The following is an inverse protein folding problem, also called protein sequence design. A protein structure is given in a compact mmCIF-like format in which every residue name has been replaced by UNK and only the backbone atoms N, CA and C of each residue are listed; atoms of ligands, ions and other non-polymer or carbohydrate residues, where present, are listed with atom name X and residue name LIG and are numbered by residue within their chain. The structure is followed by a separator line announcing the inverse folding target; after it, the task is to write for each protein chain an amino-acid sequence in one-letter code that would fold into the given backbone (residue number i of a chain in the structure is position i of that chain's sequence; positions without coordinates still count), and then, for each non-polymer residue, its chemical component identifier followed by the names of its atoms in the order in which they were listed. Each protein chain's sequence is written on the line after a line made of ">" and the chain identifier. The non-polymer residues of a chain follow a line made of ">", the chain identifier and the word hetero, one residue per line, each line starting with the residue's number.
data_IF_322128985434
#
_entry.id   IF_322128985434
#
_cell.length_a   1.000
_cell.length_b   1.000
_cell.length_c   1.000
_cell.angle_alpha   90.00
_cell.angle_beta   90.00
_cell.angle_gamma   90.00
#
_symmetry.space_group_name_H-M   'P 1'
#
loop_
_entity.id
_entity.type
_entity.pdbx_description
1 polymer ?
#
# COMPACT_ATOMS: atom_id res chain seq x y z
N UNK A 1 -10.74 -1.93 9.87
CA UNK A 1 -9.75 -2.21 8.48
C UNK A 1 -9.03 -1.28 8.05
N UNK A 2 -7.77 -0.73 8.26
CA UNK A 2 -7.38 0.33 7.98
C UNK A 2 -7.16 0.58 6.55
N UNK A 3 -7.53 1.46 5.73
CA UNK A 3 -7.97 1.66 4.39
C UNK A 3 -6.31 2.62 3.94
N UNK A 4 -5.80 1.72 2.95
CA UNK A 4 -4.22 2.00 2.78
C UNK A 4 -4.21 3.16 1.91
N UNK A 5 -4.91 3.91 1.58
CA UNK A 5 -4.91 4.61 0.36
C UNK A 5 -5.46 5.91 1.58
N UNK A 6 -6.38 6.16 2.67
CA UNK A 6 -6.25 6.49 3.47
C UNK A 6 -5.09 7.06 4.30
N UNK A 7 -4.58 6.17 4.96
CA UNK A 7 -3.10 5.88 5.15
C UNK A 7 -1.96 6.91 4.39
N UNK A 8 -1.84 7.00 3.28
CA UNK A 8 -1.44 7.06 2.43
C UNK A 8 -1.26 8.57 1.93
N UNK A 9 -2.74 8.91 2.01
CA UNK A 9 -3.34 10.40 1.86
C UNK A 9 -2.43 11.25 3.02
N UNK A 10 -2.60 10.93 3.94
CA UNK A 10 -2.76 11.16 5.42
C UNK A 10 -1.71 11.43 5.71
N UNK A 11 -0.22 10.68 5.26
CA UNK A 11 1.20 10.65 5.02
C UNK A 11 1.89 11.93 4.37
N UNK A 12 0.82 11.97 3.46
CA UNK A 12 1.05 12.97 2.44
C UNK A 12 2.03 12.45 0.85
N UNK A 13 1.88 11.14 0.91
CA UNK A 13 2.45 10.22 -0.35
C UNK A 13 1.83 9.98 -1.41
N UNK A 14 2.22 10.30 -2.50
CA UNK A 14 1.40 9.89 -4.01
C UNK A 14 1.21 8.79 -4.11
N UNK A 15 0.35 7.97 -5.45
CA UNK A 15 0.42 6.89 -5.79
C UNK A 15 1.86 6.60 -6.34
N UNK A 16 2.25 7.08 -7.32
CA UNK A 16 3.52 7.29 -7.66
C UNK A 16 4.71 6.96 -7.29
N UNK A 17 4.89 7.72 -5.96
CA UNK A 17 6.16 7.15 -4.69
C UNK A 17 5.76 5.63 -4.43
N UNK A 18 4.17 5.65 -3.81
CA UNK A 18 3.82 4.07 -3.58
C UNK A 18 4.79 3.24 -4.52
N UNK A 19 4.21 3.41 -5.82
CA UNK A 19 4.70 2.51 -7.10
C UNK A 19 6.02 2.47 -7.01
N UNK A 20 6.72 3.52 -7.04
CA UNK A 20 8.07 3.25 -7.31
C UNK A 20 9.01 2.50 -5.84
N UNK A 21 8.31 2.65 -5.16
CA UNK A 21 8.85 1.89 -3.51
C UNK A 21 8.24 0.40 -3.73
N UNK A 22 7.48 0.55 -4.69
CA UNK A 22 7.55 -0.99 -4.29
C UNK A 22 7.94 -2.32 -5.55
N UNK A 23 8.66 -1.16 -6.15
CA UNK A 23 8.92 -1.97 -7.90
C UNK A 23 7.83 -1.91 -8.73
N UNK A 24 6.50 -1.86 -8.69
CA UNK A 24 5.41 -1.92 -10.09
C UNK A 24 5.07 -0.69 -10.25
N UNK A 25 4.15 -0.57 -11.61
CA UNK A 25 3.95 0.81 -12.04
C UNK A 25 2.86 1.52 -11.11
N UNK A 26 2.75 2.82 -11.60
CA UNK A 26 1.52 3.11 -11.27
C UNK A 26 0.32 2.49 -11.09
N UNK A 27 0.14 2.17 -11.97
CA UNK A 27 -1.68 2.19 -12.90
C UNK A 27 -1.69 0.55 -12.01
N UNK A 28 -0.38 -0.72 -11.74
CA UNK A 28 -0.75 -1.73 -10.87
C UNK A 28 -0.87 -1.37 -9.94
N UNK A 29 0.16 -0.45 -9.17
CA UNK A 29 -0.24 -0.15 -7.63
C UNK A 29 -1.52 0.81 -7.38
N UNK A 30 -2.53 1.44 -8.33
CA UNK A 30 -3.54 1.70 -8.53
C UNK A 30 -4.67 0.96 -8.27
N UNK A 31 -4.99 -0.79 -8.87
CA UNK A 31 -5.09 -1.29 -9.12
C UNK A 31 -5.50 -2.41 -7.46
N UNK A 32 -4.04 -2.72 -7.62
CA UNK A 32 -3.72 -2.87 -5.90
C UNK A 32 -4.50 -2.09 -4.44
N UNK A 33 -4.20 -0.79 -4.51
CA UNK A 33 -4.96 -0.29 -3.69
C UNK A 33 -6.90 -0.07 -3.72
N UNK A 34 -6.60 -0.23 -4.49
CA UNK A 34 -8.39 -0.44 -4.85
C UNK A 34 -9.19 -1.59 -4.33
N UNK A 35 -8.21 -2.64 -4.47
CA UNK A 35 -9.07 -3.80 -4.00
C UNK A 35 -8.34 -4.89 -5.37
N UNK A 36 -8.86 -4.46 -6.60
CA UNK A 36 -9.12 -5.07 -7.86
C UNK A 36 -7.88 -6.17 -7.82
N UNK A 37 -6.71 -5.82 -7.47
CA UNK A 37 -5.95 -6.76 -7.14
C UNK A 37 -5.09 -7.31 -5.86
N UNK A 38 -4.90 -7.86 -5.03
CA UNK A 38 -3.85 -7.64 -3.97
C UNK A 38 -2.81 -8.03 -4.38
N UNK A 39 -1.87 -7.19 -2.81
CA UNK A 39 -0.62 -7.00 -2.65
C UNK A 39 0.05 -8.31 -2.68
N UNK A 40 1.17 -8.41 -3.08
CA UNK A 40 2.16 -9.73 -3.02
C UNK A 40 2.34 -9.49 -1.29
N UNK A 41 3.06 -10.79 -0.93
CA UNK A 41 3.70 -10.39 0.53
C UNK A 41 4.85 -9.91 0.70
N UNK A 42 5.73 -9.72 -0.36
CA UNK A 42 7.30 -9.00 -0.60
C UNK A 42 6.55 -6.97 -0.50
N UNK A 43 5.57 -7.03 -1.14
CA UNK A 43 4.69 -5.59 -1.19
C UNK A 43 4.24 -5.51 -0.04
N UNK A 44 3.51 -6.44 0.56
CA UNK A 44 3.21 -5.90 2.08
C UNK A 44 4.32 -5.44 3.03
N UNK A 45 5.13 -6.31 3.14
CA UNK A 45 6.34 -6.34 3.68
C UNK A 45 6.82 -4.82 3.76
N UNK A 46 6.63 -4.02 2.46
CA UNK A 46 7.19 -2.59 2.35
C UNK A 46 6.20 -2.12 2.45
N UNK A 47 5.15 -2.10 2.51
CA UNK A 47 4.28 -1.25 3.33
C UNK A 47 4.27 -1.14 4.29
N UNK A 48 4.55 -2.50 5.06
CA UNK A 48 4.11 -2.51 6.79
C UNK A 48 5.00 -1.12 7.03
N UNK A 49 6.67 -1.09 6.30
CA UNK A 49 7.85 0.13 6.59
C UNK A 49 7.52 1.30 6.26
N UNK A 50 6.70 1.72 5.37
CA UNK A 50 5.93 2.59 4.31
C UNK A 50 5.16 3.29 5.27
N UNK A 51 3.72 2.70 5.58
CA UNK A 51 3.37 3.48 6.43
C UNK A 51 3.00 3.38 8.07
N UNK A 52 4.60 2.45 8.22
CA UNK A 52 4.52 2.16 9.54
C UNK A 52 3.33 1.66 10.98
N UNK A 53 2.58 0.66 9.88
CA UNK A 53 1.53 -0.14 10.68
C UNK A 53 1.69 -1.63 10.45
N UNK A 54 1.10 -1.98 11.42
CA UNK A 54 1.44 -4.26 11.11
C UNK A 54 0.53 -4.26 10.61
N UNK A 55 0.93 -5.89 10.32
CA UNK A 55 0.48 -6.75 9.39
C UNK A 55 -1.20 -7.01 9.96
N UNK A 56 -1.48 -7.10 10.66
CA UNK A 56 -2.76 -7.32 11.40
C UNK A 56 -3.65 -5.52 10.65
N UNK A 57 -2.95 -4.59 10.68
CA UNK A 57 -3.87 -3.51 10.59
C UNK A 57 -3.54 -3.28 9.20
N UNK A 58 -2.59 -4.17 8.17
CA UNK A 58 -2.95 -3.98 6.35
C UNK A 58 -4.23 -5.24 6.29
N UNK A 59 -4.12 -6.43 6.91
CA UNK A 59 -4.92 -7.49 6.38
C UNK A 59 -6.24 -7.11 7.25
N UNK A 60 -6.79 -5.87 7.55
CA UNK A 60 -8.13 -5.71 8.32
C UNK A 60 -8.74 -6.40 9.79
N UNK A 61 -7.54 -6.97 10.33
CA UNK A 61 -8.11 -7.73 11.47
C UNK A 61 -7.63 -7.53 12.86
#
# INVERSE_FOLDING_TARGET
>A
MLDIKDIRKRLGFSKEYMAQRLGITQASYSFKESGIRKFSIKELKILKRILNVTYEELLGD
#
